data_IF_388982927799
#
_entry.id   IF_388982927799
#
_cell.length_a   1.000
_cell.length_b   1.000
_cell.length_c   1.000
_cell.angle_alpha   90.00
_cell.angle_beta   90.00
_cell.angle_gamma   90.00
#
_symmetry.space_group_name_H-M   'P 1'
#
loop_
_entity.id
_entity.type
_entity.pdbx_description
1 polymer ?
#
# COMPACT_ATOMS: atom_id res chain seq x y z
N UNK A 1 -14.72 -5.31 18.23
CA UNK A 1 -14.50 -6.53 17.82
C UNK A 1 -15.75 -7.00 16.66
N UNK A 2 -17.16 -6.80 16.51
CA UNK A 2 -17.80 -7.33 15.64
C UNK A 2 -17.64 -6.81 14.34
N UNK A 3 -17.34 -5.67 14.32
CA UNK A 3 -17.05 -4.23 13.24
C UNK A 3 -16.11 -5.08 12.49
N UNK A 4 -15.16 -5.42 13.21
CA UNK A 4 -13.76 -6.08 11.96
C UNK A 4 -13.82 -7.10 11.70
N UNK A 5 -14.24 -8.53 12.70
CA UNK A 5 -14.90 -9.44 11.68
C UNK A 5 -15.78 -9.72 10.59
N UNK A 6 -16.57 -8.63 11.01
CA UNK A 6 -17.56 -8.22 9.48
C UNK A 6 -17.02 -7.95 8.61
N UNK A 7 -15.76 -6.53 8.70
CA UNK A 7 -14.93 -6.48 7.12
C UNK A 7 -13.91 -8.08 6.83
N UNK A 8 -13.10 -8.31 8.04
CA UNK A 8 -12.42 -9.97 7.62
C UNK A 8 -13.72 -10.43 6.99
N UNK A 9 -14.54 -10.78 7.28
CA UNK A 9 -15.67 -11.84 6.48
C UNK A 9 -16.19 -11.37 5.50
N UNK A 10 -16.04 -10.24 5.07
CA UNK A 10 -16.16 -9.45 3.60
C UNK A 10 -15.37 -9.27 2.76
N UNK A 11 -14.03 -9.22 3.32
CA UNK A 11 -12.64 -9.46 2.52
C UNK A 11 -12.12 -10.70 2.11
N UNK A 12 -12.79 -12.06 2.93
CA UNK A 12 -12.38 -13.54 2.89
C UNK A 12 -13.15 -13.95 1.71
N UNK A 13 -14.89 -13.04 1.95
CA UNK A 13 -15.65 -13.34 0.82
C UNK A 13 -15.91 -12.82 -0.50
N UNK A 14 -14.92 -11.55 -0.69
CA UNK A 14 -14.37 -11.77 -2.11
C UNK A 14 -13.45 -11.66 -2.74
N UNK A 15 -12.20 -12.08 -1.82
CA UNK A 15 -11.44 -12.99 -2.56
C UNK A 15 -11.69 -14.37 -3.07
N UNK A 16 -12.82 -15.31 -1.87
CA UNK A 16 -13.21 -16.38 -1.88
C UNK A 16 -14.48 -16.46 -3.58
N UNK A 17 -15.33 -15.54 -3.78
CA UNK A 17 -15.91 -15.24 -4.74
C UNK A 17 -15.19 -14.89 -6.34
N UNK A 18 -13.53 -13.88 -5.72
CA UNK A 18 -12.58 -14.11 -7.12
C UNK A 18 -12.10 -15.68 -7.49
N UNK A 19 -11.79 -16.50 -6.58
CA UNK A 19 -10.88 -17.11 -6.29
C UNK A 19 -12.05 -18.27 -7.34
N UNK A 20 -13.81 -18.72 -6.85
CA UNK A 20 -15.20 -19.43 -7.70
C UNK A 20 -14.79 -19.13 -8.88
N UNK A 21 -15.23 -17.15 -8.87
CA UNK A 21 -15.34 -17.14 -10.33
C UNK A 21 -14.27 -17.67 -11.84
N UNK A 22 -12.86 -17.36 -11.42
CA UNK A 22 -11.82 -17.40 -12.08
C UNK A 22 -11.36 -19.02 -12.32
N UNK A 23 -12.66 -19.98 -11.95
CA UNK A 23 -12.35 -21.13 -12.54
C UNK A 23 -12.00 -21.83 -13.94
N UNK A 24 -11.77 -21.00 -14.71
CA UNK A 24 -11.25 -20.71 -15.65
C UNK A 24 -10.54 -19.56 -16.57
N UNK A 25 -9.50 -19.85 -17.27
CA UNK A 25 -8.64 -19.05 -17.76
C UNK A 25 -9.46 -17.97 -18.70
N UNK A 26 -10.67 -17.88 -19.59
CA UNK A 26 -11.21 -16.47 -20.42
C UNK A 26 -11.82 -15.92 -18.91
N UNK A 27 -12.48 -16.61 -17.83
CA UNK A 27 -13.02 -15.92 -16.79
C UNK A 27 -12.04 -15.09 -15.77
N UNK A 28 -10.67 -15.92 -15.85
CA UNK A 28 -9.53 -14.86 -15.22
C UNK A 28 -9.49 -13.36 -15.85
N UNK A 29 -9.08 -13.54 -17.54
CA UNK A 29 -8.99 -12.90 -18.03
C UNK A 29 -10.45 -11.45 -18.09
N UNK A 30 -11.20 -11.89 -18.00
CA UNK A 30 -12.64 -10.75 -17.32
C UNK A 30 -12.18 -10.34 -16.31
N UNK A 31 -11.85 -11.09 -14.93
CA UNK A 31 -11.73 -10.75 -13.99
C UNK A 31 -10.90 -9.21 -14.10
N UNK A 32 -9.97 -9.76 -14.49
CA UNK A 32 -8.51 -8.86 -14.74
C UNK A 32 -8.93 -7.88 -15.38
N UNK A 33 -9.92 -7.83 -16.36
CA UNK A 33 -10.27 -6.02 -17.03
C UNK A 33 -10.92 -5.78 -16.68
N UNK A 34 -12.08 -6.46 -15.56
CA UNK A 34 -13.25 -5.79 -14.80
C UNK A 34 -12.24 -4.85 -13.63
N UNK A 35 -11.38 -5.70 -12.98
CA UNK A 35 -10.77 -4.77 -11.73
C UNK A 35 -9.74 -3.86 -12.54
N UNK A 36 -9.22 -3.66 -13.54
CA UNK A 36 -8.09 -3.10 -14.55
C UNK A 36 -9.27 -1.80 -14.63
N UNK A 37 -10.37 -2.11 -15.32
CA UNK A 37 -11.31 -1.01 -15.50
C UNK A 37 -11.44 0.06 -14.57
N UNK A 38 -11.77 -0.49 -13.37
CA UNK A 38 -11.98 -0.01 -12.03
C UNK A 38 -10.91 1.14 -11.40
N UNK A 39 -9.51 0.16 -11.43
CA UNK A 39 -8.21 1.17 -11.10
C UNK A 39 -8.19 1.82 -11.88
N UNK A 40 -8.16 1.70 -13.26
CA UNK A 40 -7.90 2.78 -14.46
C UNK A 40 -9.21 4.37 -13.95
N UNK A 41 -10.45 4.04 -13.54
CA UNK A 41 -11.24 5.44 -13.59
C UNK A 41 -11.05 5.80 -11.79
N UNK A 42 -9.92 4.77 -11.18
CA UNK A 42 -9.59 5.36 -9.52
C UNK A 42 -8.67 6.29 -10.06
N UNK A 43 -7.64 5.84 -10.58
CA UNK A 43 -6.45 6.57 -11.90
C UNK A 43 -6.69 8.11 -12.35
N UNK A 44 -7.70 7.96 -12.77
CA UNK A 44 -8.34 8.87 -13.80
C UNK A 44 -8.87 9.98 -12.58
N UNK A 45 -9.53 9.36 -11.45
CA UNK A 45 -10.23 10.31 -10.30
C UNK A 45 -8.75 11.12 -9.52
N UNK A 46 -7.93 10.33 -9.07
CA UNK A 46 -6.84 10.40 -8.31
C UNK A 46 -6.23 11.58 -8.99
N UNK A 47 -5.94 11.39 -10.60
CA UNK A 47 -5.17 12.59 -11.17
C UNK A 47 -6.04 14.07 -10.90
N UNK A 48 -7.60 13.86 -11.66
CA UNK A 48 -8.28 14.79 -11.74
C UNK A 48 -7.86 15.85 -10.24
N UNK A 49 -8.29 14.79 -9.37
CA UNK A 49 -7.70 15.55 -7.41
C UNK A 49 -6.69 15.98 -7.09
N UNK A 50 -5.72 15.55 -8.23
CA UNK A 50 -4.42 15.85 -7.78
C UNK A 50 -3.74 17.37 -8.50
N UNK A 51 -4.64 17.85 -9.83
CA UNK A 51 -4.92 18.54 -10.78
C UNK A 51 -5.40 19.79 -10.67
N UNK A 52 -6.89 19.36 -9.96
CA UNK A 52 -7.80 20.07 -9.88
C UNK A 52 -9.12 20.37 -8.60
N UNK A 53 -9.40 21.17 -8.61
CA UNK A 53 -10.35 21.09 -6.82
C UNK A 53 -11.44 20.27 -7.14
N UNK A 54 -11.56 19.18 -7.90
CA UNK A 54 -12.68 18.34 -7.91
C UNK A 54 -12.36 17.58 -6.56
N UNK A 55 -13.35 17.47 -6.31
CA UNK A 55 -13.80 16.01 -5.09
C UNK A 55 -14.89 15.39 -5.07
N UNK A 56 -14.59 14.45 -4.93
CA UNK A 56 -15.58 13.07 -5.15
C UNK A 56 -16.84 13.24 -3.56
N UNK A 57 -17.87 13.07 -3.32
CA UNK A 57 -18.73 13.70 -2.46
C UNK A 57 -18.40 12.50 -1.55
N UNK A 58 -17.48 11.54 -1.03
CA UNK A 58 -17.44 10.76 -0.20
C UNK A 58 -15.71 11.46 0.21
N UNK A 59 -15.37 12.17 -0.56
CA UNK A 59 -13.47 12.48 -0.12
C UNK A 59 -13.74 13.25 1.47
N UNK A 60 -12.67 13.00 2.32
CA UNK A 60 -12.97 13.41 3.20
C UNK A 60 -12.41 15.34 3.00
N UNK A 61 -11.96 16.07 2.44
CA UNK A 61 -12.09 17.40 1.74
C UNK A 61 -13.09 18.09 0.84
N UNK A 62 -13.92 16.97 0.53
CA UNK A 62 -15.30 17.53 0.14
C UNK A 62 -16.53 18.29 0.77
N UNK A 63 -16.97 19.10 0.64
CA UNK A 63 -18.15 20.06 1.32
C UNK A 63 -19.45 18.82 1.17
N UNK A 64 -19.41 17.84 0.44
CA UNK A 64 -20.60 16.80 0.50
C UNK A 64 -21.01 16.25 1.71
N UNK A 65 -19.38 16.22 2.47
CA UNK A 65 -19.98 15.02 3.64
C UNK A 65 -20.60 15.71 4.26
N UNK A 66 -21.08 17.05 4.55
CA UNK A 66 -22.31 17.90 5.62
C UNK A 66 -23.61 17.00 5.41
N UNK A 67 -24.03 16.54 4.45
CA UNK A 67 -25.36 15.89 4.12
C UNK A 67 -25.06 14.28 4.59
N UNK A 68 -23.78 13.78 4.54
CA UNK A 68 -23.64 12.14 5.21
C UNK A 68 -23.71 12.82 7.37
N UNK A 69 -24.09 13.81 7.21
CA UNK A 69 -23.55 14.06 9.08
C UNK A 69 -22.14 13.69 9.07
N UNK A 70 -20.86 14.55 8.35
CA UNK A 70 -19.98 14.79 9.17
C UNK A 70 -19.27 15.86 8.39
N UNK A 71 -18.22 16.63 9.39
CA UNK A 71 -18.00 17.56 8.60
C UNK A 71 -16.42 17.58 7.86
N UNK A 72 -16.05 18.18 6.91
CA UNK A 72 -15.36 17.94 5.95
C UNK A 72 -13.89 18.45 7.09
N UNK A 73 -13.06 17.51 6.28
CA UNK A 73 -11.76 17.45 7.55
C UNK A 73 -10.84 18.86 6.88
N UNK A 74 -11.01 20.23 7.62
CA UNK A 74 -10.14 21.46 7.74
C UNK A 74 -8.70 20.92 8.01
N UNK A 75 -7.66 21.95 7.18
CA UNK A 75 -6.30 21.53 7.62
C UNK A 75 -6.08 22.27 8.92
N UNK A 76 -6.45 23.23 9.29
CA UNK A 76 -6.48 23.60 10.67
C UNK A 76 -6.48 22.71 12.27
N UNK A 77 -7.29 21.37 11.54
CA UNK A 77 -6.85 19.89 12.73
C UNK A 77 -5.78 19.09 12.50
N UNK A 78 -5.52 19.63 11.31
CA UNK A 78 -3.07 18.86 11.68
C UNK A 78 -2.64 19.93 11.81
N UNK A 79 -1.96 20.15 12.95
CA UNK A 79 -0.68 21.02 13.54
C UNK A 79 -0.20 21.62 12.51
N UNK A 80 -0.22 22.72 11.81
CA UNK A 80 0.96 23.77 11.42
C UNK A 80 1.59 23.21 10.08
N UNK A 81 1.69 21.98 9.53
CA UNK A 81 2.45 21.43 8.38
C UNK A 81 1.63 21.72 7.51
N UNK A 82 0.53 21.92 7.36
CA UNK A 82 0.07 22.50 5.62
C UNK A 82 -0.70 23.61 5.92
N UNK A 83 -0.21 24.84 6.40
CA UNK A 83 -1.09 25.83 6.60
C UNK A 83 -0.80 26.77 5.40
N UNK A 84 0.62 26.37 4.41
CA UNK A 84 0.88 27.16 3.34
C UNK A 84 0.57 27.56 1.71
N UNK A 85 -0.45 25.96 1.78
CA UNK A 85 -0.68 25.72 0.18
C UNK A 85 -2.21 25.29 0.35
N UNK A 86 -2.90 25.54 -0.48
CA UNK A 86 -4.59 25.16 -0.74
C UNK A 86 -4.26 23.65 -1.26
N UNK A 87 -3.27 22.90 -1.54
CA UNK A 87 -3.43 21.94 -2.03
C UNK A 87 -3.25 20.85 -0.84
N UNK A 88 -4.62 19.93 -1.57
CA UNK A 88 -5.32 19.27 -0.71
C UNK A 88 -4.89 18.08 -1.33
N UNK A 89 -4.15 16.54 -0.55
CA UNK A 89 -3.86 15.42 -1.38
C UNK A 89 -4.74 14.56 -2.39
N UNK A 90 -4.75 14.27 -2.97
CA UNK A 90 -5.75 13.09 -3.72
C UNK A 90 -6.61 11.72 -2.69
N UNK A 91 -7.01 11.79 -2.91
CA UNK A 91 -7.94 10.09 -2.23
C UNK A 91 -8.71 9.31 -2.71
N UNK A 92 -9.62 9.74 -4.09
CA UNK A 92 -9.81 8.54 -4.85
C UNK A 92 -10.78 8.25 -4.45
N UNK A 93 -11.21 6.93 -4.44
CA UNK A 93 -11.97 6.48 -3.63
C UNK A 93 -11.97 5.78 -2.29
N UNK A 94 -10.82 5.76 -1.47
CA UNK A 94 -10.23 5.96 -0.75
C UNK A 94 -10.66 7.10 0.80
N UNK A 95 -11.03 7.06 1.99
CA UNK A 95 -11.16 7.79 2.88
C UNK A 95 -9.68 9.07 3.26
N UNK A 96 -8.87 7.75 3.10
CA UNK A 96 -7.34 8.23 3.45
C UNK A 96 -6.52 8.02 2.58
N UNK A 97 -5.49 9.34 2.24
CA UNK A 97 -4.43 9.38 0.66
C UNK A 97 -3.59 8.39 0.83
N UNK A 98 -2.92 7.46 2.08
CA UNK A 98 -1.87 6.99 2.31
C UNK A 98 -2.54 5.30 1.70
N UNK A 99 -4.39 5.24 1.74
CA UNK A 99 -4.88 4.00 1.23
C UNK A 99 -4.95 4.25 -0.09
N UNK A 100 -5.73 4.98 -1.04
CA UNK A 100 -4.96 5.40 -2.17
C UNK A 100 -3.69 4.92 -2.90
N UNK A 101 -2.54 5.73 -2.02
CA UNK A 101 -1.13 5.74 -3.02
C UNK A 101 -0.84 3.81 -2.56
N UNK A 102 -1.29 2.94 -1.42
CA UNK A 102 -1.35 1.37 -1.16
C UNK A 102 -2.02 0.94 -2.30
N UNK A 103 -2.95 1.40 -2.56
CA UNK A 103 -3.90 1.04 -4.09
C UNK A 103 -3.16 1.09 -5.22
N UNK A 104 -2.59 2.27 -5.59
CA UNK A 104 -1.40 2.87 -6.99
C UNK A 104 -0.55 1.68 -6.36
N UNK A 105 0.59 1.18 -5.71
CA UNK A 105 1.42 0.19 -5.29
C UNK A 105 1.09 -0.75 -6.21
N UNK A 106 -0.25 -1.33 -5.48
CA UNK A 106 -0.70 -2.74 -6.29
C UNK A 106 -1.08 -2.62 -7.44
N UNK A 107 -1.75 -1.53 -8.51
CA UNK A 107 -1.70 -1.11 -9.68
C UNK A 107 -0.09 -1.32 -10.49
N UNK A 108 0.80 -0.86 -9.99
CA UNK A 108 1.89 0.20 -10.74
C UNK A 108 2.28 -1.63 -11.24
N UNK A 109 2.29 -2.66 -11.13
CA UNK A 109 3.27 -3.80 -11.81
C UNK A 109 2.63 -3.80 -13.08
N UNK A 110 1.37 -3.53 -12.82
CA UNK A 110 0.38 -4.16 -14.19
C UNK A 110 0.84 -3.13 -15.43
N UNK A 111 1.01 -2.12 -14.97
CA UNK A 111 1.47 -1.11 -16.06
C UNK A 111 3.04 -1.44 -16.15
N UNK A 112 3.85 -1.66 -15.61
CA UNK A 112 5.08 -1.87 -15.63
C UNK A 112 5.67 -3.47 -16.11
N UNK A 113 4.84 -3.95 -16.40
CA UNK A 113 4.95 -5.74 -16.72
C UNK A 113 3.95 -5.68 -18.25
N UNK A 114 3.66 -4.66 -18.58
CA UNK A 114 2.31 -4.21 -19.89
C UNK A 114 3.16 -4.83 -21.25
N UNK A 115 3.14 -5.72 -22.22
CA UNK A 115 3.96 -5.86 -23.72
C UNK A 115 3.62 -3.95 -24.35
N UNK A 116 2.65 -3.53 -24.26
CA UNK A 116 2.39 -2.36 -24.97
C UNK A 116 3.00 -1.50 -24.34
N UNK A 117 4.53 -0.05 -25.09
CA UNK A 117 5.17 0.75 -24.01
C UNK A 117 4.43 1.72 -23.47
N UNK A 118 3.39 2.34 -24.49
CA UNK A 118 2.65 3.50 -24.33
C UNK A 118 1.88 3.43 -23.07
N UNK A 119 1.01 2.28 -22.53
CA UNK A 119 0.38 1.72 -21.53
C UNK A 119 1.31 1.46 -20.20
N UNK A 120 2.62 1.51 -20.72
CA UNK A 120 3.80 1.22 -19.59
C UNK A 120 4.19 2.40 -19.15
N UNK A 121 4.43 3.18 -20.27
CA UNK A 121 5.13 4.83 -20.04
C UNK A 121 4.13 5.35 -18.87
N UNK A 122 2.94 5.57 -19.49
CA UNK A 122 1.78 6.71 -19.44
C UNK A 122 1.72 5.81 -18.14
N UNK A 123 1.23 5.02 -18.14
CA UNK A 123 0.50 4.33 -16.51
C UNK A 123 1.64 4.44 -15.47
N UNK A 124 3.05 3.99 -15.22
CA UNK A 124 3.63 4.32 -14.34
C UNK A 124 3.68 5.70 -14.17
N UNK A 125 4.32 6.91 -15.24
CA UNK A 125 4.38 8.18 -14.56
C UNK A 125 2.88 8.62 -14.19
N UNK A 126 1.67 7.87 -14.58
CA UNK A 126 0.69 8.36 -13.83
C UNK A 126 0.74 8.04 -12.32
N UNK A 127 0.84 6.95 -12.25
CA UNK A 127 0.81 6.63 -10.47
C UNK A 127 2.13 6.83 -9.76
N UNK A 128 2.86 7.23 -10.56
CA UNK A 128 4.37 7.49 -9.81
C UNK A 128 3.65 8.94 -9.28
N UNK A 129 3.54 10.17 -9.81
CA UNK A 129 3.07 11.42 -9.67
C UNK A 129 1.87 11.24 -8.62
N UNK A 130 0.91 10.62 -8.76
CA UNK A 130 -0.08 10.65 -7.51
C UNK A 130 0.73 9.82 -6.31
N UNK A 131 1.55 8.82 -6.50
CA UNK A 131 2.17 8.33 -5.28
C UNK A 131 2.98 9.83 -4.66
N UNK A 132 3.89 10.48 -5.20
CA UNK A 132 4.37 11.71 -5.09
C UNK A 132 3.14 12.43 -4.27
N UNK A 133 2.35 12.97 -4.64
CA UNK A 133 0.63 13.94 -4.55
C UNK A 133 0.37 13.33 -3.19
N UNK A 134 0.47 12.29 -2.95
CA UNK A 134 0.40 11.47 -1.78
C UNK A 134 1.43 11.80 -0.73
N UNK A 135 1.93 11.94 -0.63
CA UNK A 135 3.45 11.98 0.19
C UNK A 135 3.56 11.18 1.49
N UNK A 136 3.39 9.87 0.22
CA UNK A 136 3.54 8.52 1.64
C UNK A 136 4.93 7.87 1.26
N UNK A 137 5.39 8.17 2.44
CA UNK A 137 7.10 7.82 2.22
C UNK A 137 7.23 5.88 2.28
N UNK A 138 6.16 5.12 3.25
CA UNK A 138 6.08 4.03 2.96
C UNK A 138 5.63 3.56 2.02
N UNK A 139 4.87 4.41 0.91
CA UNK A 139 4.56 3.95 -0.55
C UNK A 139 5.68 4.00 -1.26
N UNK A 140 6.80 5.51 -1.32
CA UNK A 140 7.53 6.01 -1.91
C UNK A 140 8.83 4.51 -1.79
N UNK A 141 8.58 4.00 -0.44
CA UNK A 141 9.94 2.88 -0.18
C UNK A 141 9.62 1.12 -1.19
N UNK A 142 8.00 1.28 -1.23
CA UNK A 142 7.27 0.55 -2.31
C UNK A 142 7.79 0.81 -3.58
N UNK A 143 7.44 1.65 -4.22
CA UNK A 143 7.69 1.99 -5.36
C UNK A 143 8.85 1.88 -5.67
N UNK A 144 10.05 2.25 -5.18
CA UNK A 144 11.48 2.13 -5.14
C UNK A 144 11.51 0.15 -5.57
N UNK A 145 11.11 -0.46 -4.06
CA UNK A 145 11.12 -1.61 -4.07
C UNK A 145 10.60 -2.36 -5.51
N UNK A 146 9.46 -2.02 -5.80
CA UNK A 146 9.08 -2.63 -7.15
C UNK A 146 10.25 -2.62 -8.41
N UNK A 147 10.32 -1.40 -8.82
CA UNK A 147 11.27 -1.34 -9.79
C UNK A 147 12.81 -1.76 -9.59
N UNK A 148 13.54 -2.01 -8.18
CA UNK A 148 14.25 -3.11 -8.54
C UNK A 148 14.30 -4.28 -8.71
N UNK A 149 13.23 -4.87 -8.02
CA UNK A 149 12.97 -5.85 -8.62
C UNK A 149 12.15 -6.45 -10.00
N UNK A 150 11.95 -5.46 -10.17
CA UNK A 150 11.07 -5.60 -11.93
C UNK A 150 12.37 -5.13 -12.43
N UNK A 151 13.30 -4.37 -12.59
CA UNK A 151 15.14 -4.83 -13.08
C UNK A 151 15.54 -5.65 -13.17
N UNK A 152 15.90 -6.34 -11.82
CA UNK A 152 16.72 -7.10 -11.37
C UNK A 152 16.36 -8.68 -11.57
N UNK A 153 15.03 -8.78 -10.91
CA UNK A 153 14.50 -10.17 -11.40
C UNK A 153 13.68 -10.71 -12.60
N UNK A 154 12.67 -9.60 -13.44
CA UNK A 154 12.11 -9.61 -14.34
C UNK A 154 12.80 -9.25 -15.55
N UNK A 155 13.48 -8.79 -15.40
CA UNK A 155 13.86 -7.69 -16.60
C UNK A 155 15.78 -7.92 -16.89
N UNK A 156 16.75 -8.48 -15.46
CA UNK A 156 17.89 -8.93 -15.25
C UNK A 156 18.67 -7.54 -15.73
N UNK A 157 18.44 -6.29 -15.79
CA UNK A 157 19.21 -5.37 -16.05
C UNK A 157 20.06 -4.60 -14.86
N UNK A 158 20.99 -5.44 -14.29
CA UNK A 158 21.73 -4.98 -13.38
C UNK A 158 22.67 -3.46 -13.30
N UNK A 159 22.76 -3.51 -14.53
CA UNK A 159 23.54 -2.41 -14.79
C UNK A 159 22.39 -1.27 -14.67
N UNK A 160 21.07 -1.28 -15.18
CA UNK A 160 20.39 -0.08 -14.96
C UNK A 160 20.25 -0.07 -13.82
N UNK A 161 20.23 -0.99 -12.66
CA UNK A 161 19.56 -1.04 -11.36
C UNK A 161 20.48 0.07 -10.47
N UNK A 162 22.32 -0.26 -10.90
CA UNK A 162 22.70 0.75 -9.99
C UNK A 162 23.12 1.33 -10.45
N UNK A 163 22.74 2.36 -11.82
CA UNK A 163 22.52 3.57 -12.49
C UNK A 163 21.29 4.01 -11.84
N UNK A 164 20.34 3.55 -11.53
CA UNK A 164 18.92 4.14 -10.52
C UNK A 164 19.34 4.59 -9.49
N UNK A 165 20.04 3.70 -8.42
CA UNK A 165 20.43 4.14 -7.40
C UNK A 165 21.74 4.69 -7.34
N UNK A 166 22.49 4.94 -8.28
CA UNK A 166 23.08 6.03 -8.39
C UNK A 166 22.47 7.38 -8.15
N UNK A 167 21.52 7.82 -9.22
CA UNK A 167 20.58 8.91 -9.24
C UNK A 167 19.90 8.68 -8.09
N UNK A 168 19.18 8.08 -7.57
CA UNK A 168 18.28 8.33 -5.93
C UNK A 168 19.48 8.93 -5.03
N UNK A 169 20.45 8.23 -4.91
CA UNK A 169 21.57 8.47 -4.04
C UNK A 169 22.28 9.77 -3.86
N UNK A 170 22.41 9.89 -5.87
CA UNK A 170 22.58 11.72 -5.75
C UNK A 170 21.55 12.52 -5.35
N UNK A 171 20.35 12.55 -5.91
CA UNK A 171 19.16 13.62 -5.27
C UNK A 171 19.12 13.53 -3.87
N UNK A 172 19.07 12.10 -3.32
CA UNK A 172 19.33 12.35 -2.11
C UNK A 172 20.15 13.33 -1.60
N UNK A 173 21.39 12.95 -1.81
CA UNK A 173 22.79 14.02 -1.32
C UNK A 173 22.15 15.05 -2.30
N UNK A 174 21.65 15.73 -2.98
CA UNK A 174 21.47 16.92 -3.50
C UNK A 174 20.34 17.53 -2.94
N UNK A 175 19.06 16.85 -2.36
CA UNK A 175 18.17 17.20 -1.38
C UNK A 175 18.76 17.89 -0.18
N UNK A 176 19.55 17.06 0.42
CA UNK A 176 20.28 17.19 1.74
C UNK A 176 21.01 18.87 1.99
N UNK A 177 21.75 19.42 0.42
CA UNK A 177 22.20 20.73 -0.05
C UNK A 177 21.07 21.47 -0.12
N UNK A 178 20.02 21.18 0.12
CA UNK A 178 18.96 21.98 -0.61
C UNK A 178 18.49 22.58 0.73
N UNK A 179 18.18 21.60 1.59
CA UNK A 179 17.83 22.22 3.17
C UNK A 179 17.20 23.37 3.69
N UNK A 180 18.23 23.95 3.10
CA UNK A 180 18.31 25.82 3.32
C UNK A 180 17.77 26.72 1.78
N UNK A 181 16.43 26.04 1.48
CA UNK A 181 15.37 26.78 0.62
C UNK A 181 14.56 26.67 1.15
N UNK A 182 14.18 28.58 0.45
CA UNK A 182 13.69 29.23 1.11
C UNK A 182 11.70 28.58 0.67
N UNK A 183 11.87 27.30 -0.37
CA UNK A 183 10.61 26.65 -1.10
C UNK A 183 10.37 25.79 0.13
N UNK A 184 8.82 26.22 0.77
CA UNK A 184 8.33 25.00 2.07
C UNK A 184 8.67 23.98 1.61
N UNK A 185 8.18 23.08 0.45
CA UNK A 185 8.15 21.84 -0.18
C UNK A 185 9.44 21.27 -0.13
N UNK A 186 10.44 22.07 -0.44
CA UNK A 186 11.48 21.17 -0.31
C UNK A 186 12.36 21.06 1.01
N UNK A 187 12.09 22.28 1.72
CA UNK A 187 12.26 22.00 3.20
C UNK A 187 11.47 21.18 4.21
N UNK A 188 10.03 20.95 3.85
CA UNK A 188 9.18 19.72 4.30
C UNK A 188 9.58 18.33 3.70
N UNK A 189 10.58 18.04 2.37
CA UNK A 189 11.15 17.04 1.92
C UNK A 189 12.11 16.76 2.86
N UNK A 190 13.13 17.66 2.95
CA UNK A 190 14.35 17.70 3.60
C UNK A 190 14.45 17.72 5.18
N UNK A 191 13.29 17.81 5.61
CA UNK A 191 13.01 17.92 6.95
C UNK A 191 12.89 16.60 7.43
N UNK A 192 12.09 15.62 6.22
CA UNK A 192 11.68 14.56 6.74
C UNK A 192 12.76 13.35 6.23
N UNK A 193 13.19 13.96 5.30
CA UNK A 193 14.83 13.48 5.34
C UNK A 193 15.99 12.98 6.45
N UNK A 194 16.24 14.29 7.14
CA UNK A 194 16.32 14.76 8.76
C UNK A 194 15.47 13.76 9.78
N UNK A 195 14.60 14.01 9.77
CA UNK A 195 13.62 12.96 10.53
C UNK A 195 13.82 11.58 10.31
N UNK A 196 14.29 11.13 9.50
CA UNK A 196 14.46 9.76 8.72
C UNK A 196 15.86 9.48 9.63
N UNK A 197 16.85 10.29 9.24
CA UNK A 197 18.29 10.08 9.55
C UNK A 197 18.23 10.47 11.52
N UNK A 198 17.34 10.79 11.87
CA UNK A 198 17.66 11.05 13.07
C UNK A 198 16.83 9.70 13.74
N UNK A 199 16.01 9.65 13.48
CA UNK A 199 15.46 8.16 13.92
C UNK A 199 15.77 6.93 13.33
N UNK A 200 16.96 7.16 12.56
CA UNK A 200 17.66 5.95 12.35
C UNK A 200 19.44 5.81 13.53
N UNK A 201 19.52 6.93 14.21
CA UNK A 201 20.64 7.32 15.00
C UNK A 201 19.68 6.86 16.19
N UNK A 202 18.68 7.05 16.49
CA UNK A 202 17.94 6.98 18.10
C UNK A 202 17.90 8.18 18.46
N UNK A 203 18.29 9.00 17.94
CA UNK A 203 17.59 10.30 18.53
C UNK A 203 16.34 10.43 18.47
N UNK A 204 15.71 10.52 19.86
CA UNK A 204 14.72 10.48 19.98
C UNK A 204 13.42 11.91 19.94
N UNK A 205 14.06 12.86 19.26
CA UNK A 205 13.34 14.08 19.56
C UNK A 205 12.96 14.77 18.11
N UNK A 206 12.17 13.90 17.38
CA UNK A 206 11.40 13.57 16.15
C UNK A 206 9.93 14.15 15.91
N UNK A 207 9.64 15.59 16.59
CA UNK A 207 7.99 15.48 16.54
C UNK A 207 6.97 15.66 15.38
N UNK A 208 6.24 15.47 15.49
CA UNK A 208 5.26 14.76 14.37
C UNK A 208 5.08 13.17 13.93
N UNK A 209 4.37 13.26 13.20
CA UNK A 209 3.53 11.91 12.44
C UNK A 209 4.40 10.35 13.00
N UNK A 210 5.98 10.62 12.81
CA UNK A 210 6.35 9.19 13.29
C UNK A 210 6.40 8.90 14.73
N UNK A 211 6.00 9.92 15.74
CA UNK A 211 6.61 9.96 17.03
C UNK A 211 4.93 9.23 17.54
N UNK A 212 3.99 10.05 16.68
CA UNK A 212 2.34 8.95 16.98
C UNK A 212 2.99 7.99 16.69
N UNK A 213 3.06 6.96 15.88
CA UNK A 213 2.85 6.07 15.39
C UNK A 213 3.65 4.98 15.91
N UNK A 214 4.86 5.61 16.42
CA UNK A 214 6.04 5.06 17.76
C UNK A 214 5.51 4.63 18.61
N UNK A 215 4.91 5.75 19.35
CA UNK A 215 3.53 5.70 20.21
C UNK A 215 2.28 4.39 20.45
N UNK A 216 1.86 4.58 19.61
CA UNK A 216 0.78 3.23 18.92
C UNK A 216 1.45 2.39 18.60
N UNK A 217 2.70 2.06 18.28
CA UNK A 217 3.20 0.87 18.21
C UNK A 217 3.64 0.05 19.24
N UNK A 218 4.11 0.82 20.03
CA UNK A 218 4.96 0.75 21.47
C UNK A 218 3.47 0.06 22.39
N UNK A 219 2.34 1.17 22.62
CA UNK A 219 1.40 0.84 23.24
C UNK A 219 0.70 -1.02 22.84
N UNK A 220 0.76 -1.07 21.45
CA UNK A 220 0.10 -2.48 20.88
C UNK A 220 0.90 -3.12 21.53
N UNK A 221 2.39 -3.10 21.54
CA UNK A 221 3.82 -4.40 21.94
C UNK A 221 3.57 -4.52 23.25
N UNK A 222 3.18 -2.96 24.01
CA UNK A 222 2.97 -3.94 25.38
C UNK A 222 2.05 -4.08 25.39
N UNK A 223 0.49 -4.67 25.00
CA UNK A 223 -0.63 -5.24 25.21
C UNK A 223 -0.33 -6.76 24.37
N UNK A 224 0.47 -6.72 23.86
CA UNK A 224 0.90 -8.07 23.18
C UNK A 224 1.77 -8.90 24.29
N UNK A 225 2.83 -8.18 25.28
CA UNK A 225 3.66 -8.73 25.64
C UNK A 225 2.26 -9.24 27.13
N UNK A 226 1.46 -7.94 27.56
CA UNK A 226 0.40 -8.69 28.54
C UNK A 226 -0.27 -9.22 28.52
N UNK A 227 -1.05 -9.85 26.78
CA UNK A 227 -1.71 -11.19 26.54
C UNK A 227 -0.64 -12.31 26.44
N UNK A 228 0.60 -12.33 27.06
CA UNK A 228 1.45 -13.65 26.86
C UNK A 228 1.84 -13.91 25.38
N UNK A 229 1.08 -12.74 24.25
CA UNK A 229 1.43 -12.81 22.85
C UNK A 229 0.39 -13.63 22.31
N UNK A 230 -0.59 -13.95 23.05
CA UNK A 230 -1.98 -14.95 22.17
C UNK A 230 -2.47 -13.54 21.62
N UNK A 231 -1.92 -12.38 21.77
CA UNK A 231 -2.87 -10.86 20.83
C UNK A 231 -4.14 -10.64 21.58
N UNK A 232 -5.06 -9.24 21.02
CA UNK A 232 -5.97 -8.83 22.27
C UNK A 232 -6.96 -8.93 21.17
N UNK A 233 -7.39 -9.82 19.80
CA UNK A 233 -8.41 -10.47 19.02
C UNK A 233 -8.74 -9.03 18.47
N UNK A 234 -9.74 -9.39 17.48
CA UNK A 234 -9.56 -8.34 16.34
C UNK A 234 -10.53 -7.47 16.93
N UNK A 235 -9.69 -6.04 16.33
CA UNK A 235 -10.09 -4.98 16.91
C UNK A 235 -9.80 -4.25 18.23
N UNK A 236 -9.33 -5.14 18.89
CA UNK A 236 -8.57 -4.96 20.36
C UNK A 236 -7.74 -3.91 20.46
N UNK A 237 -6.88 -3.34 19.41
CA UNK A 237 -6.03 -2.40 19.54
C UNK A 237 -6.57 -1.07 19.53
N UNK A 238 -7.77 -0.67 19.02
CA UNK A 238 -8.85 0.92 19.03
C UNK A 238 -9.00 0.84 20.70
N UNK A 239 -9.52 0.11 21.55
CA UNK A 239 -9.83 0.35 22.80
C UNK A 239 -8.75 0.67 23.83
N UNK A 240 -7.46 -0.71 23.04
CA UNK A 240 -6.33 0.21 24.52
C UNK A 240 -5.62 1.06 24.10
N UNK A 241 -5.89 1.85 23.05
CA UNK A 241 -5.21 2.99 22.38
C UNK A 241 -6.19 4.66 22.95
N UNK A 242 -7.50 4.56 23.15
CA UNK A 242 -8.69 4.91 23.88
C UNK A 242 -8.44 5.20 25.26
N UNK A 243 -8.03 4.06 26.10
CA UNK A 243 -8.12 3.91 27.51
C UNK A 243 -6.68 4.56 27.77
N UNK A 244 -5.61 4.34 27.08
CA UNK A 244 -4.19 4.73 27.09
C UNK A 244 -4.45 6.50 27.13
N UNK A 245 -5.30 6.97 26.21
CA UNK A 245 -5.48 8.22 26.19
C UNK A 245 -4.19 9.32 25.43
N UNK A 246 -4.20 10.50 25.81
CA UNK A 246 -2.85 11.31 25.23
C UNK A 246 -2.90 11.71 23.49
N UNK A 247 -1.83 11.58 22.51
CA UNK A 247 -1.85 11.62 21.55
C UNK A 247 -2.68 9.99 21.17
N UNK A 248 -2.31 9.07 21.27
CA UNK A 248 -3.08 7.67 21.14
C UNK A 248 -4.65 7.71 21.42
N UNK A 249 -4.92 8.46 22.05
CA UNK A 249 -6.74 9.04 22.19
C UNK A 249 -7.05 9.16 20.91
N UNK A 250 -6.17 10.72 20.04
CA UNK A 250 -6.81 10.66 19.10
C UNK A 250 -6.23 10.29 17.70
N UNK A 251 -5.64 8.79 17.93
CA UNK A 251 -5.45 8.16 16.59
C UNK A 251 -5.35 6.95 17.44
N UNK A 252 -6.76 6.03 17.29
CA UNK A 252 -6.75 4.79 17.70
C UNK A 252 -6.33 3.92 16.80
N UNK A 253 -5.85 3.75 15.56
CA UNK A 253 -5.82 3.04 14.26
C UNK A 253 -4.21 2.83 14.54
N UNK A 254 -3.94 1.36 14.34
CA UNK A 254 -2.20 1.36 14.69
C UNK A 254 -1.14 2.00 13.93
N UNK A 255 -1.81 2.34 12.64
CA UNK A 255 -1.34 2.91 11.27
C UNK A 255 0.05 2.03 11.08
N UNK A 256 0.33 0.49 10.94
CA UNK A 256 0.64 -0.28 10.46
C UNK A 256 0.52 -1.54 10.73
N UNK A 257 0.07 -2.12 9.24
CA UNK A 257 -0.72 -3.36 8.89
C UNK A 257 -0.07 -4.88 9.81
N UNK A 258 1.62 -4.96 9.76
CA UNK A 258 1.94 -5.97 10.03
C UNK A 258 2.05 -5.89 11.76
N UNK A 259 2.03 -4.89 12.47
CA UNK A 259 1.50 -4.43 13.78
C UNK A 259 0.28 -4.79 14.56
N UNK A 260 -0.45 -4.04 13.66
CA UNK A 260 -1.75 -4.26 13.54
C UNK A 260 -2.10 -6.56 13.89
N UNK A 261 -2.20 -7.02 12.71
CA UNK A 261 -1.90 -8.05 12.51
C UNK A 261 -1.30 -8.80 13.71
N UNK A 262 -0.56 -8.36 14.29
CA UNK A 262 0.47 -9.42 15.56
C UNK A 262 0.22 -9.07 16.40
N UNK A 263 -0.25 -7.63 17.03
CA UNK A 263 -0.99 -7.45 18.70
C UNK A 263 -2.50 -7.90 18.53
N UNK A 264 -3.27 -7.70 17.39
CA UNK A 264 -4.28 -8.26 17.37
C UNK A 264 -4.85 -9.79 17.10
N UNK A 265 -4.11 -10.34 16.28
CA UNK A 265 -4.05 -11.97 15.83
C UNK A 265 -3.12 -12.62 16.76
N UNK A 266 -1.66 -12.00 17.81
CA UNK A 266 -1.06 -12.68 18.19
C UNK A 266 0.17 -12.98 17.52
N UNK A 267 1.29 -13.65 18.39
CA UNK A 267 2.66 -14.40 17.29
C UNK A 267 2.18 -15.86 16.78
N UNK A 268 1.02 -16.54 16.89
CA UNK A 268 1.02 -17.90 16.35
C UNK A 268 0.38 -17.62 15.38
N UNK A 269 -0.58 -16.72 15.38
CA UNK A 269 -1.59 -16.48 14.06
C UNK A 269 -0.49 -15.81 12.81
N UNK A 270 -0.33 -14.49 13.48
CA UNK A 270 0.60 -14.05 12.60
C UNK A 270 2.04 -14.62 11.88
N UNK A 271 2.66 -15.68 12.57
CA UNK A 271 3.52 -16.13 11.69
C UNK A 271 3.22 -17.22 10.62
N UNK A 272 1.90 -17.62 10.78
CA UNK A 272 1.09 -18.38 9.97
C UNK A 272 0.75 -17.68 8.80
N UNK A 273 0.40 -16.50 8.71
CA UNK A 273 -0.57 -15.22 7.84
C UNK A 273 1.10 -15.08 7.19
N UNK A 274 2.29 -14.65 7.64
CA UNK A 274 3.60 -14.78 7.00
C UNK A 274 3.87 -16.04 6.20
N UNK A 275 3.56 -16.71 7.08
CA UNK A 275 4.28 -18.15 6.02
C UNK A 275 3.56 -18.32 5.06
N UNK A 276 1.70 -17.86 4.89
CA UNK A 276 1.17 -17.95 3.79
C UNK A 276 1.71 -16.89 2.60
N UNK A 277 1.62 -15.57 3.22
CA UNK A 277 2.08 -14.61 2.46
C UNK A 277 3.06 -15.09 1.74
N UNK A 278 4.38 -15.64 2.12
CA UNK A 278 5.54 -15.48 1.60
C UNK A 278 5.24 -17.24 0.69
N UNK A 279 4.59 -18.07 0.98
CA UNK A 279 4.38 -19.08 0.32
C UNK A 279 3.71 -18.94 -1.31
N UNK A 280 2.70 -17.84 -0.99
CA UNK A 280 2.23 -16.88 -2.20
C UNK A 280 3.19 -16.33 -3.10
N UNK A 281 3.77 -15.13 -2.35
CA UNK A 281 4.61 -14.57 -3.32
C UNK A 281 5.84 -15.65 -3.60
N UNK A 282 6.20 -16.63 -3.29
CA UNK A 282 7.17 -17.65 -3.70
C UNK A 282 6.35 -18.03 -5.07
N UNK A 283 4.93 -18.99 -4.97
CA UNK A 283 4.60 -19.42 -6.57
C UNK A 283 4.12 -18.55 -7.67
N UNK A 284 4.18 -16.95 -7.06
CA UNK A 284 3.88 -16.13 -7.99
C UNK A 284 4.94 -15.69 -9.05
N UNK A 285 6.66 -15.40 -7.96
CA UNK A 285 7.57 -15.57 -8.34
C UNK A 285 7.91 -16.81 -9.38
N UNK A 286 8.01 -17.85 -9.41
CA UNK A 286 7.87 -19.17 -9.86
C UNK A 286 7.17 -18.83 -11.83
N UNK A 287 5.89 -18.21 -11.39
CA UNK A 287 4.95 -18.40 -12.36
C UNK A 287 5.72 -17.01 -13.24
N UNK A 288 6.26 -15.55 -12.64
CA UNK A 288 6.75 -14.86 -13.58
C UNK A 288 8.25 -15.26 -14.13
N UNK A 289 8.29 -16.46 -14.20
CA UNK A 289 10.11 -17.08 -14.56
C UNK A 289 8.97 -17.75 -16.10
N UNK A 290 7.56 -18.57 -15.98
CA UNK A 290 7.13 -19.47 -16.85
C UNK A 290 6.80 -18.82 -17.79
N UNK A 291 8.07 -19.37 -18.88
CA UNK A 291 7.23 -18.73 -20.85
C UNK A 291 6.51 -19.47 -21.25
N UNK A 292 6.10 -20.52 -20.90
CA UNK A 292 5.11 -21.35 -22.54
C UNK A 292 3.97 -20.42 -22.05
N UNK A 293 3.10 -19.87 -21.19
CA UNK A 293 2.43 -18.79 -21.35
C UNK A 293 2.62 -17.26 -21.21
N UNK A 294 2.61 -16.66 -21.95
CA UNK A 294 3.15 -14.98 -21.90
C UNK A 294 1.98 -14.64 -20.52
N UNK A 295 0.40 -14.73 -20.96
CA UNK A 295 -0.54 -14.20 -20.33
C UNK A 295 -0.70 -14.45 -18.66
N UNK A 296 -0.37 -15.68 -18.10
CA UNK A 296 -0.11 -16.49 -17.13
C UNK A 296 1.06 -15.94 -15.99
N UNK A 297 2.06 -15.92 -17.10
CA UNK A 297 3.05 -15.06 -16.53
C UNK A 297 2.95 -13.46 -16.66
N UNK A 298 2.63 -12.42 -17.16
CA UNK A 298 2.20 -11.14 -17.04
C UNK A 298 1.50 -11.16 -15.74
N UNK A 299 0.66 -11.90 -15.15
CA UNK A 299 -0.35 -11.90 -14.22
C UNK A 299 0.47 -12.16 -12.88
N UNK A 300 1.21 -13.13 -13.23
CA UNK A 300 2.39 -13.90 -12.13
C UNK A 300 3.68 -12.69 -11.98
N UNK A 301 3.92 -12.08 -12.69
CA UNK A 301 4.71 -10.94 -12.69
C UNK A 301 4.02 -9.87 -11.96
N UNK A 302 3.13 -9.33 -12.58
CA UNK A 302 2.50 -8.35 -11.85
C UNK A 302 2.05 -8.24 -10.19
N UNK A 303 1.40 -9.81 -10.35
CA UNK A 303 1.16 -9.82 -8.85
C UNK A 303 2.30 -10.04 -7.86
N UNK A 304 3.56 -11.09 -8.72
CA UNK A 304 4.18 -10.68 -7.52
C UNK A 304 5.26 -9.39 -7.47
N UNK A 305 5.03 -8.80 -8.30
CA UNK A 305 5.43 -7.25 -7.49
C UNK A 305 4.65 -6.69 -7.07
N UNK A 306 3.57 -6.49 -7.27
CA UNK A 306 2.57 -5.91 -6.28
C UNK A 306 2.56 -6.57 -4.68
N UNK A 307 3.00 -7.89 -4.13
CA UNK A 307 2.99 -8.53 -3.54
C UNK A 307 3.95 -7.66 -3.09
N UNK A 308 5.12 -7.91 -3.33
CA UNK A 308 6.57 -7.16 -2.97
C UNK A 308 6.11 -6.08 -2.45
N UNK A 309 5.80 -5.15 -3.30
CA UNK A 309 5.56 -3.79 -3.02
C UNK A 309 4.55 -3.14 -1.83
N UNK A 310 3.43 -4.34 -1.75
CA UNK A 310 2.89 -4.12 -0.71
C UNK A 310 3.31 -3.77 1.08
N UNK A 311 4.59 -4.72 0.96
CA UNK A 311 5.40 -5.02 2.66
C UNK A 311 5.27 -3.89 2.88
N UNK A 312 6.31 -2.72 2.38
CA UNK A 312 6.63 -1.63 3.23
C UNK A 312 5.48 -0.54 2.75
N UNK A 313 4.55 -0.76 2.05
CA UNK A 313 3.68 0.22 1.50
C UNK A 313 2.51 0.20 2.70
N UNK A 314 2.18 -1.16 3.00
CA UNK A 314 1.29 -1.51 4.27
C UNK A 314 1.95 -0.76 5.48
N UNK A 315 2.51 -0.02 5.98
CA UNK A 315 3.25 0.34 7.06
C UNK A 315 2.32 1.69 7.61
N UNK A 316 2.08 2.56 6.13
CA UNK A 316 1.61 3.24 5.79
C UNK A 316 -0.04 3.89 6.29
N UNK A 317 -0.64 2.58 5.93
CA UNK A 317 -2.47 2.18 6.46
C UNK A 317 -2.71 2.87 7.64
N UNK A 318 -3.77 3.27 7.97
CA UNK A 318 -4.05 3.52 9.00
C UNK A 318 -5.10 2.15 9.46
N UNK A 319 -5.41 0.96 8.84
CA UNK A 319 -5.87 -0.63 8.95
C UNK A 319 -6.00 -0.70 7.57
N UNK A 320 -5.45 -1.88 6.90
CA UNK A 320 -5.90 -2.65 6.16
C UNK A 320 -6.63 -3.68 6.19
N UNK A 321 -7.55 -3.95 7.09
CA UNK A 321 -8.32 -5.34 7.23
C UNK A 321 -9.55 -4.95 6.42
N UNK A 322 -10.35 -3.47 6.33
CA UNK A 322 -11.42 -2.78 5.56
C UNK A 322 -10.98 -2.63 4.03
N UNK A 323 -9.55 -2.77 3.81
CA UNK A 323 -8.98 -2.46 3.16
C UNK A 323 -9.31 -3.45 1.49
N UNK A 324 -10.38 -3.00 0.55
CA UNK A 324 -10.59 -4.14 0.02
C UNK A 324 -9.73 -4.61 -1.21
N UNK A 325 -8.59 -3.46 -2.00
CA UNK A 325 -7.75 -4.13 -3.25
C UNK A 325 -6.62 -5.14 -2.33
N UNK A 326 -6.78 -5.23 -1.24
CA UNK A 326 -5.78 -6.44 -0.73
C UNK A 326 -6.28 -7.68 -0.78
N UNK A 327 -7.50 -7.52 -0.26
CA UNK A 327 -8.35 -9.09 -0.10
C UNK A 327 -8.54 -9.40 -1.80
N UNK A 328 -8.64 -8.11 -2.93
CA UNK A 328 -8.72 -8.90 -4.19
C UNK A 328 -7.44 -9.03 -4.84
N UNK A 329 -6.56 -8.49 -4.50
CA UNK A 329 -4.78 -8.99 -4.66
C UNK A 329 -4.65 -10.20 -4.19
N UNK A 330 -5.39 -10.78 -3.04
CA UNK A 330 -5.01 -12.32 -2.47
C UNK A 330 -5.64 -13.28 -3.19
N UNK A 331 -7.38 -12.86 -3.87
CA UNK A 331 -7.76 -13.80 -4.29
C UNK A 331 -7.57 -13.58 -5.77
N UNK A 332 -6.93 -12.97 -6.52
CA UNK A 332 -6.31 -12.82 -7.99
C UNK A 332 -4.67 -13.42 -7.84
N UNK A 333 -4.16 -13.26 -6.84
CA UNK A 333 -2.93 -14.07 -6.73
C UNK A 333 -3.19 -15.48 -6.66
N UNK A 334 -4.26 -16.02 -5.85
CA UNK A 334 -4.54 -17.56 -5.65
C UNK A 334 -4.98 -18.03 -7.00
N UNK A 335 -5.71 -17.19 -7.88
CA UNK A 335 -6.62 -17.51 -9.07
C UNK A 335 -5.68 -17.72 -10.05
N UNK A 336 -4.42 -17.35 -10.07
CA UNK A 336 -3.27 -17.46 -10.78
C UNK A 336 -2.65 -18.61 -11.08
N UNK A 337 -2.13 -18.86 -9.49
CA UNK A 337 -1.53 -20.31 -8.93
C UNK A 337 -2.49 -21.16 -9.27
N UNK A 338 -3.28 -21.10 -9.15
CA UNK A 338 -4.64 -22.03 -9.54
C UNK A 338 -4.53 -22.55 -10.57
N UNK A 339 -4.54 -21.51 -11.74
CA UNK A 339 -4.27 -21.84 -13.31
C UNK A 339 -3.15 -22.27 -13.89
N UNK A 340 -2.21 -21.65 -13.45
CA UNK A 340 -0.69 -22.19 -13.39
C UNK A 340 -0.55 -23.63 -13.26
N UNK A 341 -1.01 -24.19 -11.74
CA UNK A 341 -1.22 -25.61 -11.41
C UNK A 341 -1.72 -26.47 -12.89
N UNK A 342 -3.32 -26.31 -12.84
CA UNK A 342 -3.74 -26.46 -13.52
C UNK A 342 -3.65 -27.29 -14.86
N UNK A 343 -2.76 -25.68 -15.34
CA UNK A 343 -1.96 -25.93 -16.60
C UNK A 343 -0.81 -27.18 -16.78
N UNK A 344 0.04 -27.03 -16.32
CA UNK A 344 1.30 -27.91 -15.49
C UNK A 344 0.62 -29.16 -15.96
N UNK A 345 -0.31 -29.21 -14.70
CA UNK A 345 -0.68 -30.50 -14.75
C UNK A 345 -1.14 -31.41 -15.89
N UNK A 346 -2.14 -30.64 -16.85
CA UNK A 346 -2.29 -31.11 -18.08
C UNK A 346 -1.00 -31.25 -18.95
N UNK A 347 0.02 -30.80 -19.07
CA UNK A 347 1.15 -31.17 -19.32
C UNK A 347 1.90 -32.28 -20.06
N UNK A 348 2.04 -32.77 -18.50
CA UNK A 348 2.90 -33.53 -17.67
C UNK A 348 2.13 -35.13 -18.14
N UNK A 349 0.48 -34.86 -18.58
CA UNK A 349 -0.33 -36.19 -18.88
C UNK A 349 -0.72 -36.38 -19.99
N UNK A 350 -0.49 -35.37 -21.29
CA UNK A 350 -0.26 -35.63 -22.27
C UNK A 350 0.94 -35.68 -23.07
#
# INVERSE_FOLDING_TARGET
GGKYLFYIFCGISISMAIIYYSSSKDKLDILFKIVGGILLVELCIALLESFTSFRLPISPYSSWLQYFGKDPVSFSDFDNIFVYSDFRPPTGFHWNTNNLAIAMILILPFFLCSHQIIVKVLGTIAITVIIIMAASRAVFLGLIIIICFYLGFIKKKIATLSLIWMVILGLFWGMAQLSESQNPRINEIANSMEALSLYLKGDIDVGGSLEWRRELVNNGLAALKESNGLGVGAGGSVPIQEKIGGVAGRFTSMHNFWIELLVEGGIIFFSLIIGWYISITYNLFKISKWRENPEIQYYGSALFLAMIGFVPAAIAASSTIYFFPMWIMFGLSISVIYAYRRKRFHQHTT
#
